data_IF_848362636894
#
_entry.id   IF_848362636894
#
_cell.length_a   1.000
_cell.length_b   1.000
_cell.length_c   1.000
_cell.angle_alpha   90.00
_cell.angle_beta   90.00
_cell.angle_gamma   90.00
#
_symmetry.space_group_name_H-M   'P 1'
#
loop_
_entity.id
_entity.type
_entity.pdbx_description
1 polymer ?
#
# COMPACT_ATOMS: atom_id res chain seq x y z
N UNK A 1 1.28 1.22 -2.16
CA UNK A 1 1.66 2.02 -3.55
C UNK A 1 0.70 2.90 -3.91
N UNK A 2 -0.92 2.41 -3.72
CA UNK A 2 -2.21 3.47 -4.30
C UNK A 2 -2.53 4.65 -3.31
N UNK A 3 -2.18 4.21 -2.01
CA UNK A 3 -2.30 4.91 -1.67
C UNK A 3 -1.34 6.50 -1.63
N UNK A 4 -0.39 6.41 -1.75
CA UNK A 4 0.56 6.99 -2.23
C UNK A 4 0.36 8.00 -3.79
N UNK A 5 -0.22 6.94 -4.45
CA UNK A 5 -0.58 7.63 -5.93
C UNK A 5 -1.95 8.94 -5.90
N UNK A 6 -2.91 7.91 -5.06
CA UNK A 6 -4.29 8.46 -5.28
C UNK A 6 -3.56 9.93 -4.35
N UNK A 7 -2.68 10.09 -3.10
CA UNK A 7 -2.26 11.42 -2.69
C UNK A 7 -1.85 12.27 -4.02
N UNK A 8 -0.88 11.78 -4.72
CA UNK A 8 0.00 12.67 -5.49
C UNK A 8 -1.19 13.39 -6.27
N UNK A 9 -2.06 12.30 -6.85
CA UNK A 9 -3.17 12.58 -8.16
C UNK A 9 -4.30 13.89 -7.27
N UNK A 10 -4.16 13.68 -5.70
CA UNK A 10 -5.72 14.60 -5.49
C UNK A 10 -5.16 15.23 -4.27
N UNK A 11 -4.15 15.75 -4.64
CA UNK A 11 -3.15 16.93 -3.49
C UNK A 11 -3.68 16.64 -2.23
N UNK A 12 -4.35 15.58 -1.57
CA UNK A 12 -4.28 14.99 -0.03
C UNK A 12 -2.58 14.98 0.47
N UNK A 13 -2.09 14.79 1.85
CA UNK A 13 -1.58 15.07 2.45
C UNK A 13 -1.34 13.77 2.59
N UNK A 14 0.13 12.51 2.38
CA UNK A 14 -0.10 11.25 2.15
C UNK A 14 -0.19 10.71 3.88
N UNK A 15 0.38 11.75 4.73
CA UNK A 15 -0.19 10.75 6.17
C UNK A 15 -1.40 10.88 6.64
N UNK A 16 -2.45 11.76 5.81
CA UNK A 16 -3.94 11.95 6.10
C UNK A 16 -4.38 10.47 5.06
N UNK A 17 -4.10 9.98 4.08
CA UNK A 17 -4.48 8.85 3.17
C UNK A 17 -3.55 7.65 3.81
N UNK A 18 -2.79 7.85 4.34
CA UNK A 18 -2.39 6.23 5.62
C UNK A 18 -3.36 6.38 6.20
N UNK A 19 -3.42 7.46 7.57
CA UNK A 19 -4.31 7.49 8.69
C UNK A 19 -5.87 7.14 8.13
N UNK A 20 -6.28 7.23 7.32
CA UNK A 20 -7.50 6.84 6.79
C UNK A 20 -7.29 5.63 6.53
N UNK A 21 -6.23 5.20 6.25
CA UNK A 21 -6.37 3.51 5.83
C UNK A 21 -5.88 2.58 6.83
N UNK A 22 -5.90 3.09 8.40
CA UNK A 22 -5.86 2.44 9.40
C UNK A 22 -7.03 1.78 10.06
N UNK A 23 -7.85 2.60 9.74
CA UNK A 23 -9.38 1.64 10.63
C UNK A 23 -9.50 0.36 9.44
N UNK A 24 -9.68 0.93 8.04
CA UNK A 24 -9.83 -0.44 7.33
C UNK A 24 -9.20 -1.65 7.51
N UNK A 25 -7.69 -1.48 7.69
CA UNK A 25 -6.67 -1.88 7.56
C UNK A 25 -6.78 -2.50 8.95
N UNK A 26 -7.06 -2.49 10.23
CA UNK A 26 -7.53 -3.26 11.12
C UNK A 26 -8.55 -3.85 11.29
N UNK A 27 -9.27 -3.66 10.20
CA UNK A 27 -11.03 -4.37 10.40
C UNK A 27 -10.29 -5.55 9.34
N UNK A 28 -9.50 -5.42 8.37
CA UNK A 28 -8.98 -6.55 7.58
C UNK A 28 -8.04 -7.05 7.89
N UNK A 29 -7.81 -6.96 9.02
CA UNK A 29 -6.66 -7.66 10.45
C UNK A 29 -7.08 -9.24 11.09
N UNK A 30 -8.56 -8.01 11.25
CA UNK A 30 -9.22 -9.03 12.28
C UNK A 30 -9.82 -10.19 11.61
N UNK A 31 -10.97 -9.46 10.57
CA UNK A 31 -11.40 -10.71 9.33
C UNK A 31 -10.22 -11.85 8.63
N UNK A 32 -9.34 -11.24 8.82
CA UNK A 32 -8.13 -12.42 8.63
C UNK A 32 -7.64 -13.46 9.49
N UNK A 33 -8.12 -12.66 10.76
CA UNK A 33 -7.55 -13.82 11.66
C UNK A 33 -8.63 -14.32 12.42
N UNK A 34 -10.04 -14.02 12.24
CA UNK A 34 -11.04 -14.67 12.29
C UNK A 34 -11.14 -15.74 11.06
N UNK A 35 -10.89 -15.66 9.90
CA UNK A 35 -11.06 -16.71 8.33
C UNK A 35 -10.12 -17.71 8.81
N UNK A 36 -9.01 -16.95 9.39
CA UNK A 36 -8.00 -18.43 10.09
C UNK A 36 -8.01 -19.20 10.98
N UNK A 37 -8.77 -18.75 12.59
CA UNK A 37 -9.23 -19.21 13.26
C UNK A 37 -10.59 -20.50 13.04
N UNK A 38 -11.30 -19.86 11.68
CA UNK A 38 -12.41 -20.42 11.60
C UNK A 38 -11.83 -22.24 10.33
N UNK A 39 -11.05 -21.70 9.65
CA UNK A 39 -10.64 -22.32 8.57
C UNK A 39 -9.35 -23.21 8.90
N UNK A 40 -8.66 -23.05 9.62
CA UNK A 40 -7.60 -23.89 10.54
C UNK A 40 -7.86 -24.31 11.39
N UNK A 41 -9.00 -24.43 12.21
CA UNK A 41 -9.40 -25.12 13.64
C UNK A 41 -8.75 -26.23 13.41
N UNK A 42 -8.56 -27.31 12.15
CA UNK A 42 -8.15 -28.42 12.47
C UNK A 42 -6.90 -28.72 11.92
N UNK A 43 -5.90 -27.74 12.04
CA UNK A 43 -4.58 -27.55 11.47
C UNK A 43 -3.57 -28.03 12.73
N UNK A 44 -3.58 -28.90 13.41
CA UNK A 44 -2.40 -29.16 13.94
C UNK A 44 -0.99 -28.27 13.98
N UNK A 45 -1.15 -27.18 15.07
CA UNK A 45 -0.22 -26.35 14.84
C UNK A 45 1.41 -26.95 15.45
N UNK A 46 2.11 -26.76 14.69
CA UNK A 46 3.83 -26.76 15.26
C UNK A 46 4.23 -27.12 16.92
N UNK A 47 5.04 -27.37 16.75
CA UNK A 47 5.28 -27.83 18.60
C UNK A 47 5.69 -25.93 18.97
N UNK A 48 5.17 -25.57 20.36
CA UNK A 48 4.81 -24.45 20.69
C UNK A 48 6.38 -23.85 21.10
N UNK A 49 6.96 -22.84 20.34
CA UNK A 49 8.29 -22.48 20.65
C UNK A 49 8.81 -22.31 21.93
N UNK A 50 9.85 -22.25 22.50
CA UNK A 50 10.13 -22.08 24.07
C UNK A 50 10.83 -20.09 23.68
N UNK A 51 10.44 -19.62 25.16
CA UNK A 51 10.62 -18.30 24.73
C UNK A 51 11.86 -17.80 24.62
N UNK A 52 12.99 -18.96 24.65
CA UNK A 52 14.51 -18.64 24.02
C UNK A 52 14.22 -18.45 22.12
N UNK A 53 13.45 -19.43 21.75
CA UNK A 53 13.23 -19.65 20.31
C UNK A 53 12.87 -18.21 19.70
N UNK A 54 11.47 -17.54 20.80
CA UNK A 54 10.88 -16.30 20.48
C UNK A 54 11.44 -15.04 20.32
N UNK A 55 12.39 -14.98 20.90
CA UNK A 55 13.70 -14.38 21.28
C UNK A 55 14.39 -14.08 20.00
N UNK A 56 15.13 -15.28 19.99
CA UNK A 56 16.15 -14.97 18.65
C UNK A 56 15.56 -14.93 17.56
N UNK A 57 14.23 -15.11 17.19
CA UNK A 57 13.25 -15.03 16.22
C UNK A 57 13.04 -13.16 16.42
N UNK A 58 12.52 -12.68 17.32
CA UNK A 58 12.25 -11.52 17.73
C UNK A 58 13.55 -10.64 17.04
N UNK A 59 14.99 -11.23 17.59
CA UNK A 59 16.26 -10.21 17.05
C UNK A 59 16.33 -9.98 15.58
N UNK A 60 15.96 -11.55 15.30
CA UNK A 60 16.66 -11.64 13.59
C UNK A 60 15.52 -10.96 12.95
N UNK A 61 14.20 -10.55 13.13
CA UNK A 61 13.17 -9.96 12.68
C UNK A 61 13.56 -8.15 13.09
N UNK A 62 13.86 -7.97 13.75
CA UNK A 62 14.07 -6.46 14.51
C UNK A 62 14.97 -5.32 12.74
N UNK A 63 15.62 -5.82 12.65
CA UNK A 63 16.26 -5.15 11.14
C UNK A 63 15.32 -5.10 9.89
N UNK A 64 14.31 -5.84 9.87
CA UNK A 64 13.42 -5.62 8.75
C UNK A 64 12.13 -5.06 9.18
N UNK A 65 11.61 -5.09 10.57
CA UNK A 65 11.13 -4.58 11.29
C UNK A 65 11.37 -2.92 11.43
N UNK A 66 12.50 -2.95 11.21
CA UNK A 66 13.03 -0.94 11.07
C UNK A 66 12.86 -0.29 10.10
N UNK A 67 12.33 -0.96 8.54
CA UNK A 67 11.99 -0.39 7.74
C UNK A 67 11.01 -0.11 7.58
N UNK A 68 9.64 -0.02 8.01
CA UNK A 68 8.59 0.31 7.75
C UNK A 68 8.14 1.58 8.94
N UNK A 69 9.15 0.59 9.91
CA UNK A 69 9.44 2.51 11.26
C UNK A 69 9.81 3.80 10.82
N UNK A 70 11.12 3.22 10.10
CA UNK A 70 11.94 4.38 9.23
C UNK A 70 10.24 5.30 8.01
N UNK A 71 10.00 4.15 7.57
CA UNK A 71 8.94 5.10 6.63
C UNK A 71 7.75 5.74 7.09
N UNK A 72 7.48 4.77 7.84
CA UNK A 72 6.10 5.35 8.68
C UNK A 72 6.25 6.62 9.63
N UNK A 73 7.28 6.79 10.88
CA UNK A 73 7.70 7.31 11.48
C UNK A 73 8.43 8.36 10.90
N UNK A 74 9.16 8.49 9.59
CA UNK A 74 9.76 9.91 9.15
C UNK A 74 8.48 10.36 8.34
N UNK A 75 7.56 9.78 7.86
CA UNK A 75 5.98 10.67 7.28
C UNK A 75 5.12 11.00 8.33
N UNK A 76 4.83 10.54 9.34
CA UNK A 76 4.07 10.87 10.68
C UNK A 76 4.57 11.78 11.43
N UNK A 77 5.76 12.20 11.41
CA UNK A 77 6.96 12.65 12.21
C UNK A 77 6.63 14.06 11.74
N UNK A 78 6.19 14.38 10.22
CA UNK A 78 6.80 15.26 9.14
C UNK A 78 8.00 15.85 9.06
N UNK A 79 8.77 14.47 9.37
CA UNK A 79 10.55 14.94 8.94
C UNK A 79 10.62 14.40 7.77
N UNK A 80 9.66 13.83 7.02
CA UNK A 80 10.20 13.43 5.99
C UNK A 80 9.19 13.31 4.61
N UNK A 81 9.45 13.60 3.53
CA UNK A 81 8.43 13.07 2.45
C UNK A 81 8.41 11.77 2.01
N UNK A 82 7.42 11.24 1.35
CA UNK A 82 7.20 9.89 1.05
C UNK A 82 8.54 9.43 -0.03
N UNK A 83 8.84 10.11 -0.68
CA UNK A 83 10.34 9.90 -1.32
C UNK A 83 11.54 10.09 -0.41
N UNK A 84 11.72 10.55 0.25
CA UNK A 84 12.65 10.68 1.11
C UNK A 84 12.74 9.23 2.08
N UNK A 85 11.68 9.29 2.66
CA UNK A 85 11.37 7.87 3.42
C UNK A 85 11.76 6.71 2.73
N UNK A 86 11.24 6.49 1.48
CA UNK A 86 11.90 5.66 0.41
C UNK A 86 12.68 5.77 0.20
N UNK A 87 13.90 6.49 0.10
CA UNK A 87 15.47 6.37 -0.07
C UNK A 87 16.36 5.73 0.78
N UNK A 88 15.90 6.64 2.44
CA UNK A 88 16.57 6.36 3.83
C UNK A 88 15.99 4.59 3.56
N UNK A 89 14.74 4.04 3.37
CA UNK A 89 14.42 2.71 3.49
C UNK A 89 15.37 1.49 2.68
N UNK A 90 15.03 1.98 1.42
CA UNK A 90 16.17 1.54 0.43
C UNK A 90 17.76 1.42 1.29
N UNK A 91 18.65 2.54 1.20
CA UNK A 91 19.61 2.72 1.60
C UNK A 91 19.78 2.03 3.02
N UNK A 92 19.27 1.50 3.97
CA UNK A 92 18.64 0.67 4.89
C UNK A 92 18.37 -0.77 4.32
N UNK A 93 18.04 -1.48 3.78
CA UNK A 93 17.67 -2.27 3.00
C UNK A 93 18.92 -3.13 2.05
N UNK A 94 19.56 -2.05 1.37
CA UNK A 94 20.85 -2.41 0.73
C UNK A 94 21.94 -2.47 2.10
N UNK A 95 22.24 -1.62 3.16
CA UNK A 95 23.02 -2.15 4.30
C UNK A 95 22.81 -3.42 4.45
N UNK A 96 21.57 -3.72 5.30
CA UNK A 96 20.76 -5.26 5.50
C UNK A 96 21.50 -6.08 4.88
N UNK A 97 21.21 -6.17 3.42
CA UNK A 97 21.46 -7.04 2.59
C UNK A 97 22.75 -7.33 2.13
N UNK A 98 23.53 -6.70 2.11
CA UNK A 98 25.25 -6.31 1.99
C UNK A 98 25.86 -6.88 3.25
N UNK A 99 25.72 -6.08 4.58
CA UNK A 99 26.40 -6.34 5.30
C UNK A 99 26.38 -6.96 6.40
N UNK A 100 24.55 -7.12 7.05
CA UNK A 100 24.12 -8.26 7.87
C UNK A 100 24.07 -9.25 7.70
N UNK A 101 22.96 -9.07 6.64
CA UNK A 101 22.89 -10.62 5.87
C UNK A 101 23.61 -11.34 4.90
N UNK A 102 24.78 -10.61 4.26
CA UNK A 102 25.24 -10.72 3.27
C UNK A 102 24.81 -12.01 1.96
N UNK A 103 23.60 -12.03 2.13
CA UNK A 103 22.76 -12.65 0.60
C UNK A 103 22.82 -12.02 -0.73
N UNK A 104 23.06 -10.81 -0.84
CA UNK A 104 22.40 -9.63 -1.63
C UNK A 104 23.75 -9.61 -2.58
N UNK A 105 24.28 -9.76 -3.48
CA UNK A 105 25.12 -9.85 -4.46
C UNK A 105 25.07 -8.64 -5.42
N UNK A 106 26.20 -8.64 -6.20
CA UNK A 106 26.00 -7.36 -7.40
C UNK A 106 24.98 -7.76 -8.41
N UNK A 107 25.08 -8.96 -9.14
CA UNK A 107 23.78 -9.34 -9.54
C UNK A 107 22.63 -9.52 -8.97
N UNK A 108 22.40 -9.67 -8.02
CA UNK A 108 21.00 -9.88 -7.30
C UNK A 108 20.77 -8.34 -7.43
N UNK A 109 21.45 -7.44 -7.01
CA UNK A 109 21.22 -6.03 -6.79
C UNK A 109 20.61 -5.40 -8.50
N UNK A 110 21.50 -5.76 -9.31
CA UNK A 110 20.66 -5.43 -10.58
C UNK A 110 19.98 -5.98 -11.33
N UNK A 111 19.11 -7.07 -10.56
CA UNK A 111 18.10 -7.49 -11.01
C UNK A 111 17.19 -6.92 -10.40
N UNK A 112 17.29 -6.99 -9.21
CA UNK A 112 16.04 -5.96 -8.52
C UNK A 112 16.24 -4.60 -9.33
N UNK A 113 17.02 -3.97 -9.75
CA UNK A 113 16.86 -2.19 -10.55
C UNK A 113 16.26 -3.03 -11.80
N UNK A 114 16.27 -3.74 -12.58
CA UNK A 114 15.63 -4.19 -13.92
C UNK A 114 14.03 -4.42 -13.14
N UNK A 115 14.02 -5.57 -12.71
CA UNK A 115 12.84 -5.38 -12.18
C UNK A 115 12.00 -4.87 -11.89
N UNK A 116 12.30 -3.59 -10.77
CA UNK A 116 12.06 -2.25 -10.00
C UNK A 116 11.71 -1.34 -11.70
N UNK A 117 12.68 -1.16 -12.51
CA UNK A 117 12.49 -0.23 -13.53
C UNK A 117 11.26 -0.78 -14.36
N UNK A 118 10.79 -2.15 -14.53
CA UNK A 118 10.17 -2.69 -15.49
C UNK A 118 8.90 -2.20 -14.46
N UNK A 119 8.65 -2.48 -13.32
CA UNK A 119 7.16 -2.32 -12.39
C UNK A 119 7.19 -0.66 -12.50
N UNK A 120 8.18 -0.22 -12.62
CA UNK A 120 7.83 1.17 -12.20
C UNK A 120 7.80 1.91 -14.08
N UNK A 121 8.85 1.84 -15.11
CA UNK A 121 7.81 1.96 -16.20
C UNK A 121 5.84 1.71 -16.47
N UNK A 122 5.53 0.07 -16.09
CA UNK A 122 4.30 0.22 -16.16
C UNK A 122 3.29 1.22 -15.43
N UNK A 123 3.78 1.43 -14.19
CA UNK A 123 3.38 2.06 -13.74
C UNK A 123 2.77 3.62 -14.28
N UNK A 124 3.87 4.10 -14.84
CA UNK A 124 3.89 5.83 -15.16
C UNK A 124 2.90 5.48 -16.43
N UNK A 125 3.14 4.57 -17.33
CA UNK A 125 2.44 4.24 -18.39
C UNK A 125 0.74 4.59 -18.10
N UNK A 126 0.59 3.47 -17.14
CA UNK A 126 -0.96 3.79 -16.62
C UNK A 126 -1.52 5.51 -16.01
N UNK A 127 -0.57 6.01 -15.28
CA UNK A 127 -0.85 7.08 -15.04
C UNK A 127 -0.68 8.24 -15.79
N UNK A 128 0.16 7.63 -17.25
CA UNK A 128 -0.13 8.93 -17.98
C UNK A 128 -1.77 8.72 -19.12
N UNK A 129 -2.07 7.25 -19.41
CA UNK A 129 -2.91 7.23 -19.97
C UNK A 129 -4.27 7.34 -19.29
N UNK A 130 -4.14 7.36 -17.77
CA UNK A 130 -5.27 7.89 -16.77
C UNK A 130 -5.70 9.18 -16.77
N UNK A 131 -4.36 9.88 -16.87
CA UNK A 131 -4.68 11.90 -17.25
C UNK A 131 -4.71 11.64 -17.97
N UNK A 132 -4.49 11.24 -19.61
CA UNK A 132 -5.20 11.24 -20.59
C UNK A 132 -6.75 11.66 -20.95
N UNK A 133 -7.31 10.03 -19.61
CA UNK A 133 -8.46 9.99 -19.66
C UNK A 133 -8.85 10.98 -18.83
N UNK A 134 -8.67 11.61 -18.12
CA UNK A 134 -9.15 12.63 -16.89
C UNK A 134 -9.48 13.94 -17.85
N UNK A 135 -8.54 14.21 -18.79
CA UNK A 135 -8.49 15.25 -19.17
C UNK A 135 -9.68 15.31 -20.71
N UNK A 136 -10.23 14.06 -21.10
CA UNK A 136 -11.09 14.33 -21.64
C UNK A 136 -12.48 13.64 -21.46
N UNK A 137 -12.51 13.29 -20.45
CA UNK A 137 -13.66 13.27 -19.45
C UNK A 137 -13.96 14.70 -18.94
N UNK A 138 -12.81 15.48 -18.44
CA UNK A 138 -13.03 16.85 -18.09
C UNK A 138 -13.74 18.09 -19.29
N UNK A 139 -13.03 17.73 -20.11
CA UNK A 139 -13.60 18.49 -21.78
C UNK A 139 -15.06 18.04 -22.19
N UNK A 140 -15.60 16.41 -21.80
CA UNK A 140 -16.72 16.29 -21.42
C UNK A 140 -17.69 16.63 -21.04
N UNK A 141 -17.13 17.07 -19.70
CA UNK A 141 -18.10 17.37 -18.68
C UNK A 141 -19.01 15.94 -17.63
N UNK A 142 -18.49 15.03 -18.14
CA UNK A 142 -19.04 13.61 -18.01
C UNK A 142 -19.30 13.57 -16.12
N UNK A 143 -18.21 13.99 -15.35
CA UNK A 143 -18.61 13.82 -14.17
C UNK A 143 -19.54 14.72 -13.60
N UNK A 144 -19.32 15.82 -14.02
CA UNK A 144 -20.38 17.16 -13.36
C UNK A 144 -21.99 16.22 -13.96
N UNK A 145 -22.32 15.56 -15.36
CA UNK A 145 -23.25 14.96 -15.72
C UNK A 145 -23.23 13.70 -14.93
N UNK A 146 -23.04 13.01 -14.58
CA UNK A 146 -23.42 12.03 -13.69
C UNK A 146 -24.00 12.55 -12.11
N UNK A 147 -22.85 13.56 -11.90
CA UNK A 147 -23.19 14.45 -10.31
C UNK A 147 -25.20 15.09 -10.17
N UNK A 148 -25.36 15.56 -11.42
CA UNK A 148 -26.80 15.92 -11.67
C UNK A 148 -27.53 15.19 -11.66
N UNK A 149 -27.11 13.96 -12.75
CA UNK A 149 -27.53 12.71 -12.53
C UNK A 149 -28.85 11.84 -11.31
N UNK A 150 -27.54 11.94 -10.48
CA UNK A 150 -27.61 11.26 -9.22
C UNK A 150 -28.33 12.32 -8.25
N UNK A 151 -28.40 13.86 -8.28
CA UNK A 151 -28.52 14.55 -7.62
C UNK A 151 -30.20 14.37 -7.92
N UNK A 152 -30.41 14.54 -8.99
CA UNK A 152 -31.91 14.44 -9.53
C UNK A 152 -32.40 13.06 -9.19
N UNK A 153 -31.82 12.30 -8.98
CA UNK A 153 -32.43 10.71 -8.65
C UNK A 153 -32.67 10.71 -6.94
N UNK A 154 -32.46 11.89 -6.26
CA UNK A 154 -32.45 11.79 -5.03
C UNK A 154 -31.96 10.95 -3.68
N UNK A 155 -30.53 10.60 -4.59
CA UNK A 155 -29.52 9.82 -4.23
C UNK A 155 -28.27 10.50 -3.29
N UNK A 156 -28.32 10.12 -2.34
CA UNK A 156 -28.12 10.43 -0.75
C UNK A 156 -26.15 10.14 -1.52
N UNK A 157 -25.44 11.37 -0.40
CA UNK A 157 -24.10 10.49 -0.57
C UNK A 157 -23.81 9.31 -0.55
N UNK A 158 -24.47 8.43 0.34
CA UNK A 158 -23.97 7.37 0.68
C UNK A 158 -24.80 6.02 -0.77
N UNK A 159 -25.34 6.62 -1.22
CA UNK A 159 -25.74 6.08 -2.49
C UNK A 159 -24.67 5.98 -3.56
N UNK A 160 -24.09 7.30 -3.54
CA UNK A 160 -22.88 7.45 -4.49
C UNK A 160 -22.15 6.58 -3.88
N UNK A 161 -21.22 6.97 -2.92
CA UNK A 161 -20.27 5.81 -2.51
C UNK A 161 -20.44 4.16 -2.40
N UNK A 162 -21.48 4.05 -2.25
CA UNK A 162 -21.97 2.50 -2.21
C UNK A 162 -21.86 2.15 -3.99
N UNK A 163 -22.75 2.98 -4.75
CA UNK A 163 -21.96 2.81 -6.27
C UNK A 163 -20.42 2.58 -6.99
N UNK A 164 -20.09 3.83 -6.31
CA UNK A 164 -18.89 3.86 -6.61
C UNK A 164 -17.93 2.33 -6.05
N UNK A 165 -18.11 2.17 -5.06
CA UNK A 165 -17.51 0.69 -4.65
C UNK A 165 -18.04 -0.86 -4.75
N UNK A 166 -19.13 -0.68 -5.73
CA UNK A 166 -19.66 -1.85 -6.53
C UNK A 166 -18.35 -1.26 -7.93
N UNK A 167 -18.73 -0.51 -8.89
CA UNK A 167 -18.05 -0.52 -9.68
C UNK A 167 -16.48 -0.89 -9.62
N UNK A 168 -16.20 -0.11 -8.42
CA UNK A 168 -14.42 -0.16 -8.36
C UNK A 168 -14.10 -1.89 -7.96
N UNK A 169 -15.63 -2.12 -7.43
CA UNK A 169 -15.39 -3.84 -6.66
C UNK A 169 -14.95 -4.61 -8.01
N UNK A 170 -15.85 -4.71 -9.04
CA UNK A 170 -16.37 -4.83 -10.15
C UNK A 170 -15.32 -5.46 -11.48
N UNK A 171 -14.00 -4.10 -11.07
CA UNK A 171 -12.91 -4.28 -11.80
C UNK A 171 -12.03 -4.86 -11.60
N UNK A 172 -11.69 -5.05 -10.44
CA UNK A 172 -10.74 -5.90 -9.03
C UNK A 172 -11.26 -7.99 -9.40
N UNK A 173 -12.38 -8.04 -9.94
CA UNK A 173 -12.82 -9.36 -10.54
C UNK A 173 -12.43 -9.51 -12.18
#
# INVERSE_FOLDING_TARGET
NAAILFSALTNVPVSQTFAAGMIPGIILLFLMIAVVLFKCSDIKGSQKATGYERLIAGKDAMPALITPGIILGGIYAGLLTPSESAAIAGLWALIMGFLVYRELTLNGLLKCLKETAAITAVIFAIIATATFLSVVLTYTQLPQKIIIYFTNLGAGIYFFWFALALILSLIHI
#
